data_IF_844313805952
#
_entry.id   IF_844313805952
#
_cell.length_a   1.000
_cell.length_b   1.000
_cell.length_c   1.000
_cell.angle_alpha   90.00
_cell.angle_beta   90.00
_cell.angle_gamma   90.00
#
_symmetry.space_group_name_H-M   'P 1'
#
loop_
_entity.id
_entity.type
_entity.pdbx_description
1 polymer ?
#
# COMPACT_ATOMS: atom_id res chain seq x y z
N UNK A 1 -38.01 -6.70 -16.11
CA UNK A 1 -37.61 -5.71 -15.47
C UNK A 1 -36.20 -6.25 -15.09
N UNK A 2 -36.15 -7.26 -13.76
CA UNK A 2 -34.95 -8.27 -13.65
C UNK A 2 -34.10 -8.58 -14.27
N UNK A 3 -33.82 -8.79 -15.64
CA UNK A 3 -32.84 -9.36 -16.54
C UNK A 3 -32.51 -8.20 -17.06
N UNK A 4 -33.14 -7.18 -16.97
CA UNK A 4 -32.34 -5.82 -17.55
C UNK A 4 -31.40 -5.08 -16.53
N UNK A 5 -31.65 -5.18 -14.89
CA UNK A 5 -31.14 -4.69 -14.18
C UNK A 5 -29.95 -5.46 -14.10
N UNK A 6 -29.97 -6.94 -13.75
CA UNK A 6 -28.81 -8.05 -14.15
C UNK A 6 -27.57 -7.80 -15.37
N UNK A 7 -28.29 -7.13 -16.59
CA UNK A 7 -27.37 -6.48 -17.58
C UNK A 7 -26.10 -5.24 -17.19
N UNK A 8 -27.30 -4.35 -16.53
CA UNK A 8 -27.00 -3.49 -16.06
C UNK A 8 -25.71 -3.47 -14.90
N UNK A 9 -25.87 -4.30 -14.06
CA UNK A 9 -24.83 -4.55 -12.89
C UNK A 9 -23.59 -5.66 -13.35
N UNK A 10 -23.94 -6.29 -14.79
CA UNK A 10 -22.90 -6.83 -14.81
C UNK A 10 -22.07 -5.76 -15.88
N UNK A 11 -22.67 -5.02 -16.41
CA UNK A 11 -21.95 -4.19 -17.32
C UNK A 11 -21.03 -3.08 -16.53
N UNK A 12 -21.41 -2.49 -14.59
CA UNK A 12 -21.02 -2.10 -14.28
C UNK A 12 -19.88 -2.02 -13.64
N UNK A 13 -19.90 -3.70 -13.57
CA UNK A 13 -18.68 -4.47 -12.58
C UNK A 13 -17.51 -5.06 -14.11
N UNK A 14 -18.20 -4.76 -15.51
CA UNK A 14 -17.15 -4.96 -15.89
C UNK A 14 -16.32 -4.03 -16.69
N UNK A 15 -16.87 -2.61 -16.19
CA UNK A 15 -16.79 -1.87 -16.88
C UNK A 15 -15.44 -0.95 -15.56
N UNK A 16 -15.93 -1.24 -14.14
CA UNK A 16 -14.88 -1.51 -13.10
C UNK A 16 -14.06 -1.99 -13.18
N UNK A 17 -14.33 -3.13 -13.28
CA UNK A 17 -12.84 -3.82 -13.50
C UNK A 17 -11.95 -3.65 -14.45
N UNK A 18 -12.29 -3.44 -15.94
CA UNK A 18 -11.46 -2.71 -16.81
C UNK A 18 -10.65 -1.52 -16.72
N UNK A 19 -11.25 -0.77 -16.05
CA UNK A 19 -10.82 0.55 -15.51
C UNK A 19 -9.89 0.28 -14.62
N UNK A 20 -10.35 -0.53 -12.87
CA UNK A 20 -9.22 -1.07 -12.18
C UNK A 20 -7.61 -1.28 -12.87
N UNK A 21 -7.99 -2.10 -13.88
CA UNK A 21 -6.36 -3.07 -14.45
C UNK A 21 -6.32 -1.73 -15.00
N UNK A 22 -6.35 -0.93 -15.96
CA UNK A 22 -6.03 0.42 -16.99
C UNK A 22 -5.54 0.99 -16.28
N UNK A 23 -6.03 1.37 -14.98
CA UNK A 23 -5.06 2.21 -13.90
C UNK A 23 -4.10 1.69 -13.04
N UNK A 24 -4.07 0.51 -13.26
CA UNK A 24 -2.55 -0.37 -12.67
C UNK A 24 -1.63 -0.30 -13.43
N UNK A 25 -2.16 -0.55 -14.75
CA UNK A 25 -1.20 -0.73 -16.08
C UNK A 25 -0.50 0.71 -16.11
N UNK A 26 -1.53 1.83 -15.94
CA UNK A 26 -1.09 3.42 -16.12
C UNK A 26 -0.39 3.67 -15.04
N UNK A 27 -0.61 3.47 -13.93
CA UNK A 27 0.79 3.59 -12.71
C UNK A 27 1.64 2.70 -12.42
N UNK A 28 1.43 1.46 -13.35
CA UNK A 28 2.76 0.88 -13.50
C UNK A 28 4.30 1.75 -14.01
N UNK A 29 3.74 2.40 -15.04
CA UNK A 29 4.59 3.46 -16.00
C UNK A 29 4.74 4.69 -15.36
N UNK A 30 3.29 5.41 -15.06
CA UNK A 30 3.97 6.83 -14.11
C UNK A 30 3.71 6.67 -13.07
N UNK A 31 4.47 7.71 -12.58
CA UNK A 31 4.38 7.37 -10.64
C UNK A 31 3.01 8.49 -10.18
N UNK A 32 2.18 8.01 -9.34
CA UNK A 32 0.42 8.10 -9.05
C UNK A 32 0.85 9.57 -8.14
N UNK A 33 0.10 10.15 -8.93
CA UNK A 33 0.42 12.13 -7.96
C UNK A 33 -0.06 12.21 -6.60
N UNK A 34 -0.79 11.24 -5.70
CA UNK A 34 -0.44 11.09 -4.46
C UNK A 34 -1.27 9.43 -4.42
N UNK A 35 -1.04 9.73 -2.83
CA UNK A 35 -1.19 7.63 -2.07
C UNK A 35 -2.56 8.37 -1.34
N UNK A 36 -3.34 7.31 -0.69
CA UNK A 36 -4.47 7.25 -0.05
C UNK A 36 -3.91 8.03 1.97
N UNK A 37 -2.83 7.25 1.89
CA UNK A 37 -1.99 8.10 3.23
C UNK A 37 -1.73 9.20 2.80
N UNK A 38 -1.36 10.30 1.49
CA UNK A 38 -1.23 11.51 1.44
C UNK A 38 -2.28 12.10 1.61
N UNK A 39 -3.72 11.95 1.35
CA UNK A 39 -4.99 12.60 1.13
C UNK A 39 -5.55 12.41 2.71
N UNK A 40 -5.08 11.32 3.68
CA UNK A 40 -5.68 11.22 5.06
C UNK A 40 -4.78 12.50 5.88
N UNK A 41 -3.80 12.25 5.79
CA UNK A 41 -2.68 13.34 6.28
C UNK A 41 -3.35 14.74 5.89
N UNK A 42 -3.25 14.54 4.57
CA UNK A 42 -4.10 16.31 4.55
C UNK A 42 -5.21 16.43 5.20
N UNK A 43 -6.60 16.01 5.35
CA UNK A 43 -7.46 15.81 5.93
C UNK A 43 -7.59 16.07 7.57
N UNK A 44 -6.79 15.25 7.56
CA UNK A 44 -5.91 15.68 9.16
C UNK A 44 -5.53 17.54 9.73
N UNK A 45 -4.61 17.27 8.93
CA UNK A 45 -4.02 18.69 8.63
C UNK A 45 -5.15 19.87 8.49
N UNK A 46 -5.67 19.68 7.82
CA UNK A 46 -7.21 20.67 8.03
C UNK A 46 -8.37 20.48 8.76
N UNK A 47 -8.26 19.46 9.39
CA UNK A 47 -9.14 19.28 10.38
C UNK A 47 -8.37 19.70 11.61
N UNK A 48 -7.33 19.56 12.06
CA UNK A 48 -6.60 19.69 13.69
C UNK A 48 -5.77 21.35 12.76
N UNK A 49 -5.97 21.81 11.66
CA UNK A 49 -5.52 23.46 11.68
C UNK A 49 -4.36 23.91 11.36
N UNK A 50 -3.35 22.54 11.42
CA UNK A 50 -2.14 22.80 11.24
C UNK A 50 -1.46 22.37 9.93
N UNK A 51 -1.53 23.21 8.77
CA UNK A 51 -1.31 23.23 7.36
C UNK A 51 0.56 22.43 7.61
N UNK A 52 0.40 21.23 6.73
CA UNK A 52 1.22 20.29 6.37
C UNK A 52 1.80 20.19 4.57
N UNK A 53 2.70 20.29 4.55
CA UNK A 53 3.48 20.56 3.05
C UNK A 53 3.93 18.73 3.25
N UNK A 54 3.61 18.15 1.93
CA UNK A 54 3.61 17.08 1.32
C UNK A 54 4.37 17.13 0.43
N UNK A 55 5.87 17.07 0.28
CA UNK A 55 7.01 16.92 0.12
C UNK A 55 7.31 15.21 -0.44
N UNK A 56 7.55 15.87 -1.94
CA UNK A 56 7.80 13.69 -2.68
C UNK A 56 8.73 14.27 -3.91
N UNK A 57 10.09 14.01 -4.00
CA UNK A 57 10.11 13.44 -5.48
C UNK A 57 10.46 12.07 -5.65
N UNK A 58 10.10 11.45 -6.93
CA UNK A 58 10.26 10.28 -7.11
C UNK A 58 11.65 10.02 -7.91
N UNK A 59 12.33 9.07 -7.26
CA UNK A 59 13.94 9.30 -7.83
C UNK A 59 13.91 7.28 -8.26
N UNK A 60 14.41 7.28 -9.65
CA UNK A 60 14.88 5.78 -10.17
C UNK A 60 15.68 4.85 -8.93
N UNK A 61 14.87 3.53 -9.23
CA UNK A 61 15.54 2.83 -8.22
C UNK A 61 17.19 2.57 -8.50
N UNK A 62 17.74 2.85 -9.64
CA UNK A 62 19.07 2.92 -9.87
C UNK A 62 19.79 4.08 -9.14
N UNK A 63 18.93 5.17 -9.15
CA UNK A 63 19.70 6.27 -8.23
C UNK A 63 19.97 6.62 -6.47
N UNK A 64 19.08 5.26 -6.47
CA UNK A 64 18.86 5.10 -4.43
C UNK A 64 19.98 4.18 -4.22
N UNK A 65 20.70 5.06 -3.54
CA UNK A 65 22.14 4.27 -2.89
C UNK A 65 21.45 2.88 -2.46
N UNK A 66 22.66 1.28 -2.79
CA UNK A 66 22.52 0.68 -1.91
C UNK A 66 22.38 0.10 -0.25
N UNK A 67 23.05 1.09 0.06
CA UNK A 67 23.03 1.00 1.80
C UNK A 67 21.77 1.43 2.10
N UNK A 68 20.52 2.46 1.53
CA UNK A 68 19.85 2.96 1.68
C UNK A 68 18.70 1.68 1.27
N UNK A 69 19.01 1.11 0.63
CA UNK A 69 17.34 0.10 0.15
C UNK A 69 18.29 -1.25 1.28
N UNK A 70 19.03 -1.40 1.84
CA UNK A 70 19.32 -2.25 2.59
C UNK A 70 19.30 -2.14 3.79
N UNK A 71 19.38 -0.83 4.32
CA UNK A 71 18.85 -0.07 5.26
C UNK A 71 17.27 -0.20 5.72
N UNK A 72 16.53 0.13 4.95
CA UNK A 72 15.08 0.13 4.73
C UNK A 72 14.29 -1.26 4.99
N UNK A 73 14.96 -2.36 3.89
CA UNK A 73 15.00 -3.91 4.34
C UNK A 73 15.21 -4.36 5.45
N UNK A 74 16.24 -3.84 6.21
CA UNK A 74 16.73 -4.62 7.37
C UNK A 74 16.01 -3.68 8.61
N UNK A 75 15.06 -2.61 8.09
CA UNK A 75 14.65 -2.07 9.71
C UNK A 75 12.86 -2.02 9.35
N UNK A 76 12.52 -2.59 8.15
CA UNK A 76 10.98 -2.48 8.02
C UNK A 76 10.82 -4.13 7.79
N UNK A 77 11.31 -5.00 6.90
CA UNK A 77 11.14 -6.43 6.03
C UNK A 77 12.22 -6.60 5.71
N UNK A 78 12.59 -7.49 7.11
CA UNK A 78 14.14 -8.26 6.69
C UNK A 78 14.13 -9.50 5.73
N UNK A 79 12.81 -9.95 5.37
CA UNK A 79 13.03 -11.29 4.78
C UNK A 79 11.79 -10.53 2.85
N UNK A 80 12.04 -9.52 2.73
CA UNK A 80 11.47 -9.02 2.18
C UNK A 80 12.08 -9.68 0.38
N UNK A 81 13.16 -10.15 -0.01
CA UNK A 81 13.55 -10.94 -1.21
C UNK A 81 13.09 -12.34 -1.39
N UNK A 82 12.55 -12.51 -0.18
CA UNK A 82 12.39 -14.24 0.35
C UNK A 82 10.47 -14.35 0.64
N UNK A 83 10.23 -13.32 -0.03
CA UNK A 83 8.56 -13.69 -0.04
C UNK A 83 7.54 -12.89 -1.13
N UNK A 84 6.59 -13.00 -1.37
CA UNK A 84 5.80 -12.40 -2.34
C UNK A 84 4.45 -11.15 -1.80
N UNK A 85 5.24 -10.44 -0.53
CA UNK A 85 4.39 -9.55 -0.04
C UNK A 85 3.55 -9.76 0.94
N UNK A 86 3.90 -11.19 1.42
CA UNK A 86 3.50 -11.99 2.82
C UNK A 86 4.56 -12.82 3.22
N UNK A 87 4.46 -12.65 4.79
CA UNK A 87 5.75 -13.04 5.40
C UNK A 87 4.59 -13.71 5.98
N UNK A 88 4.43 -14.80 5.87
CA UNK A 88 3.13 -15.49 7.04
C UNK A 88 3.69 -16.15 8.41
N UNK A 89 5.29 -16.11 8.30
CA UNK A 89 6.01 -16.61 9.60
C UNK A 89 6.09 -15.66 10.47
N UNK A 90 6.51 -14.20 10.09
CA UNK A 90 6.11 -13.05 10.77
C UNK A 90 4.89 -12.90 11.33
N UNK A 91 3.53 -12.80 10.42
CA UNK A 91 2.13 -12.92 10.95
C UNK A 91 1.92 -14.03 12.11
N UNK A 92 2.25 -15.19 11.55
CA UNK A 92 2.02 -16.16 12.98
C UNK A 92 2.62 -16.16 14.22
N UNK A 93 4.08 -15.18 13.81
CA UNK A 93 4.67 -14.76 15.55
C UNK A 93 4.54 -13.60 15.93
N UNK A 94 3.16 -13.10 15.39
CA UNK A 94 3.08 -11.49 15.83
C UNK A 94 1.68 -12.24 16.48
N UNK A 95 0.70 -12.81 15.77
CA UNK A 95 -0.53 -13.31 16.39
C UNK A 95 0.07 -13.78 17.69
N UNK A 96 0.98 -14.82 17.93
CA UNK A 96 1.25 -15.57 19.21
C UNK A 96 1.70 -14.56 19.94
N UNK A 97 2.74 -13.79 19.30
CA UNK A 97 3.08 -12.91 20.88
C UNK A 97 1.86 -11.77 20.92
N UNK A 98 1.09 -11.34 20.32
CA UNK A 98 -0.31 -10.63 20.92
C UNK A 98 -1.05 -10.78 21.34
N UNK A 99 -1.31 -12.29 21.44
CA UNK A 99 -1.82 -13.29 22.30
C UNK A 99 -1.76 -13.27 23.30
N UNK A 100 -0.41 -13.53 24.02
CA UNK A 100 0.33 -13.27 25.14
C UNK A 100 0.18 -11.90 25.76
N UNK A 101 -0.57 -11.01 25.43
CA UNK A 101 -0.66 -9.67 25.83
C UNK A 101 0.81 -9.10 25.91
N UNK A 102 0.47 -7.18 26.73
CA UNK A 102 1.64 -7.03 26.67
C UNK A 102 1.73 -6.17 25.09
N UNK A 103 2.69 -5.63 24.43
CA UNK A 103 3.69 -4.40 23.67
C UNK A 103 2.42 -5.29 22.65
N UNK A 104 1.97 -4.99 21.35
CA UNK A 104 2.02 -5.41 20.34
C UNK A 104 2.97 -5.34 19.24
N UNK A 105 3.01 -6.60 18.60
CA UNK A 105 4.30 -6.42 17.30
C UNK A 105 3.12 -6.44 15.96
N UNK A 106 3.87 -5.61 15.41
CA UNK A 106 3.35 -5.61 13.78
C UNK A 106 3.80 -6.92 12.82
N UNK A 107 3.85 -7.40 11.37
CA UNK A 107 3.88 -8.05 11.03
C UNK A 107 3.76 -7.43 9.30
N UNK A 108 3.82 -6.04 8.73
CA UNK A 108 3.72 -5.95 7.57
C UNK A 108 4.75 -5.73 7.06
N UNK A 109 5.09 -5.76 5.69
CA UNK A 109 5.60 -6.37 4.69
C UNK A 109 5.53 -5.10 3.87
N UNK A 110 7.16 -4.50 3.31
CA UNK A 110 7.08 -3.37 2.37
C UNK A 110 6.13 -3.36 1.08
N UNK A 111 5.59 -4.24 0.40
CA UNK A 111 4.25 -4.65 -0.15
C UNK A 111 3.35 -4.59 0.61
N UNK A 112 2.87 -4.87 1.56
CA UNK A 112 1.18 -4.45 2.31
C UNK A 112 1.66 -2.77 2.27
N UNK A 113 2.84 -2.08 3.10
CA UNK A 113 2.67 -0.85 3.39
C UNK A 113 2.55 -0.22 2.03
N UNK A 114 2.79 -0.35 1.02
CA UNK A 114 2.63 0.39 0.15
C UNK A 114 1.17 -0.01 -0.54
N UNK A 115 1.06 -1.04 -0.25
CA UNK A 115 -0.73 -0.54 -0.72
C UNK A 115 -2.01 -0.33 -0.31
N UNK A 116 -1.35 -0.10 1.13
CA UNK A 116 -2.25 0.96 2.18
C UNK A 116 -2.44 2.18 1.48
#
# INVERSE_FOLDING_TARGET
MLRVLFKRFLNVVKWFAIGSVLLVLLFRVVPPPFTALMVERKVESWVDGEPIDLQRSWVPWDEVSDDLKVAVMAGEDQRFPQHWGFDFGAIQAAILHNERGGSIRGASTLSQQVSK
#
